data_IF_942697019055
#
_entry.id   IF_942697019055
#
_cell.length_a   1.000
_cell.length_b   1.000
_cell.length_c   1.000
_cell.angle_alpha   90.00
_cell.angle_beta   90.00
_cell.angle_gamma   90.00
#
_symmetry.space_group_name_H-M   'P 1'
#
loop_
_entity.id
_entity.type
_entity.pdbx_description
1 polymer ?
#
# COMPACT_ATOMS: atom_id res chain seq x y z
N UNK A 1 -16.39 -0.65 15.72
CA UNK A 1 -16.25 -2.01 15.17
C UNK A 1 -17.09 -1.36 13.68
N UNK A 2 -16.54 -2.17 12.72
CA UNK A 2 -17.35 -1.73 11.50
C UNK A 2 -18.61 -2.79 11.03
N UNK A 3 -20.25 -2.28 10.66
CA UNK A 3 -21.14 -2.30 10.52
C UNK A 3 -21.34 -2.83 8.78
N UNK A 4 -21.47 -1.68 8.14
CA UNK A 4 -21.43 -2.01 6.73
C UNK A 4 -20.42 -1.17 5.96
N UNK A 5 -20.48 -1.70 4.65
CA UNK A 5 -19.83 -1.10 3.52
C UNK A 5 -20.83 -0.65 2.62
N UNK A 6 -20.14 -0.10 1.64
CA UNK A 6 -21.18 0.48 0.29
C UNK A 6 -20.00 0.96 -0.64
N UNK A 7 -19.87 0.45 -1.65
CA UNK A 7 -19.53 0.51 -2.72
C UNK A 7 -19.95 1.12 -3.62
N UNK A 8 -19.64 2.57 -4.60
CA UNK A 8 -19.99 2.84 -5.49
C UNK A 8 -19.36 2.67 -6.95
N UNK A 9 -19.73 2.38 -8.22
CA UNK A 9 -19.07 2.38 -9.27
C UNK A 9 -19.55 2.82 -10.46
N UNK A 10 -19.33 3.61 -11.15
CA UNK A 10 -19.53 4.72 -12.19
C UNK A 10 -19.57 3.32 -13.51
N UNK A 11 -18.60 2.68 -13.79
CA UNK A 11 -18.82 1.19 -14.57
C UNK A 11 -19.42 0.10 -13.92
N UNK A 12 -21.01 0.37 -15.03
CA UNK A 12 -21.48 -0.42 -15.24
C UNK A 12 -21.33 -1.89 -15.60
N UNK A 13 -20.25 -2.54 -15.89
CA UNK A 13 -19.79 -3.46 -16.16
C UNK A 13 -19.27 -4.36 -15.15
N UNK A 14 -19.16 -3.91 -13.98
CA UNK A 14 -18.76 -4.06 -13.17
C UNK A 14 -19.43 -4.24 -12.13
N UNK A 15 -21.03 -3.40 -12.55
CA UNK A 15 -21.65 -3.12 -11.17
C UNK A 15 -22.23 -4.50 -10.64
N UNK A 16 -22.64 -5.28 -10.89
CA UNK A 16 -23.61 -6.62 -10.37
C UNK A 16 -21.91 -6.88 -9.26
N UNK A 17 -21.26 -7.41 -9.88
CA UNK A 17 -20.01 -7.94 -8.84
C UNK A 17 -19.49 -7.00 -7.59
N UNK A 18 -19.89 -6.18 -8.07
CA UNK A 18 -19.40 -4.90 -7.03
C UNK A 18 -20.97 -4.67 -5.86
N UNK A 19 -21.74 -4.86 -6.22
CA UNK A 19 -23.15 -5.05 -5.61
C UNK A 19 -23.12 -5.99 -4.64
N UNK A 20 -22.36 -7.35 -5.30
CA UNK A 20 -22.34 -8.66 -4.73
C UNK A 20 -21.55 -8.53 -3.72
N UNK A 21 -20.17 -8.05 -3.69
CA UNK A 21 -19.33 -7.97 -3.15
C UNK A 21 -19.11 -6.61 -1.70
N UNK A 22 -20.26 -5.91 -1.94
CA UNK A 22 -20.67 -4.93 -1.04
C UNK A 22 -21.86 -5.30 -0.30
N UNK A 23 -22.98 -6.68 -1.01
CA UNK A 23 -23.36 -7.17 0.52
C UNK A 23 -22.92 -8.11 1.15
N UNK A 24 -22.03 -8.81 0.35
CA UNK A 24 -21.11 -10.18 1.20
C UNK A 24 -20.16 -9.66 2.43
N UNK A 25 -19.64 -8.59 2.30
CA UNK A 25 -18.30 -7.39 2.94
C UNK A 25 -19.36 -7.17 4.28
N UNK A 26 -20.39 -6.40 4.24
CA UNK A 26 -21.25 -6.03 5.43
C UNK A 26 -22.18 -7.19 5.75
N UNK A 27 -22.47 -8.19 4.85
CA UNK A 27 -22.74 -9.45 6.05
C UNK A 27 -22.04 -10.26 7.07
N UNK A 28 -20.95 -9.87 6.35
CA UNK A 28 -19.72 -10.00 7.37
C UNK A 28 -19.37 -9.53 8.80
N UNK A 29 -19.24 -8.33 8.53
CA UNK A 29 -19.67 -6.78 9.76
C UNK A 29 -20.46 -7.14 10.36
N UNK A 30 -21.69 -7.26 9.74
CA UNK A 30 -22.66 -7.67 11.01
C UNK A 30 -22.99 -8.78 11.67
N UNK A 31 -22.69 -9.86 11.34
CA UNK A 31 -22.35 -11.51 11.67
C UNK A 31 -21.38 -11.04 12.82
N UNK A 32 -20.02 -10.57 12.80
CA UNK A 32 -19.44 -9.94 13.89
C UNK A 32 -18.44 -11.14 13.78
N UNK A 33 -17.87 -11.04 14.82
CA UNK A 33 -16.15 -11.80 15.34
C UNK A 33 -14.69 -11.09 15.02
N UNK A 34 -13.93 -12.01 14.77
CA UNK A 34 -13.10 -11.12 13.87
C UNK A 34 -13.15 -10.81 12.55
N UNK A 35 -13.15 -10.17 11.62
CA UNK A 35 -12.94 -9.43 10.44
C UNK A 35 -11.70 -8.73 9.61
N UNK A 36 -10.94 -9.11 10.22
CA UNK A 36 -9.47 -8.26 10.19
C UNK A 36 -8.81 -9.47 8.54
N UNK A 37 -9.17 -11.26 8.69
CA UNK A 37 -8.77 -11.14 7.84
C UNK A 37 -9.38 -10.99 6.24
N UNK A 38 -10.61 -10.57 5.97
CA UNK A 38 -11.00 -9.96 5.19
C UNK A 38 -10.17 -9.03 4.26
N UNK A 39 -9.18 -8.61 5.14
CA UNK A 39 -8.17 -7.29 4.16
C UNK A 39 -7.45 -8.15 3.08
N UNK A 40 -6.58 -9.70 4.13
CA UNK A 40 -5.64 -10.41 3.86
C UNK A 40 -6.50 -11.35 1.94
N UNK A 41 -7.80 -11.38 2.28
CA UNK A 41 -8.58 -12.08 1.10
C UNK A 41 -8.79 -11.16 -0.24
N UNK A 42 -8.96 -9.76 0.46
CA UNK A 42 -9.50 -8.67 -1.00
C UNK A 42 -7.82 -8.43 -1.55
N UNK A 43 -6.69 -8.31 -0.49
CA UNK A 43 -5.63 -7.90 -1.31
C UNK A 43 -5.12 -9.02 -1.96
N UNK A 44 -5.28 -10.39 -1.81
CA UNK A 44 -4.80 -10.90 -2.77
C UNK A 44 -5.38 -11.39 -3.43
N UNK A 45 -6.73 -10.97 -4.12
CA UNK A 45 -6.99 -10.48 -5.47
C UNK A 45 -6.34 -9.70 -6.50
N UNK A 46 -6.15 -10.86 -7.74
CA UNK A 46 -5.48 -10.07 -8.81
C UNK A 46 -6.08 -9.85 -10.06
N UNK A 47 -5.83 -8.51 -10.63
CA UNK A 47 -6.12 -8.88 -11.83
C UNK A 47 -5.06 -9.31 -13.23
N UNK A 48 -6.12 -10.18 -13.54
CA UNK A 48 -5.05 -10.90 -15.03
C UNK A 48 -4.51 -9.53 -16.11
N UNK A 49 -5.10 -8.14 -15.57
CA UNK A 49 -4.17 -7.38 -16.93
C UNK A 49 -2.75 -6.84 -16.35
N UNK A 50 -2.93 -7.17 -14.69
CA UNK A 50 -1.21 -6.75 -14.36
C UNK A 50 -1.60 -5.35 -13.41
N UNK A 51 -2.86 -5.37 -12.95
CA UNK A 51 -2.79 -4.00 -11.72
C UNK A 51 -2.41 -2.73 -12.28
N UNK A 52 -2.29 -2.02 -11.26
CA UNK A 52 -1.87 -0.64 -11.93
C UNK A 52 -1.16 0.32 -10.36
N UNK A 53 -0.57 1.52 -11.13
CA UNK A 53 -0.29 2.12 -9.88
C UNK A 53 -0.59 3.48 -9.47
N UNK A 54 -1.03 3.56 -7.99
CA UNK A 54 -1.72 4.80 -7.08
C UNK A 54 -0.50 5.99 -7.98
N UNK A 55 -1.27 7.16 -7.82
CA UNK A 55 -0.41 8.23 -7.05
C UNK A 55 0.70 7.87 -5.93
N UNK A 56 1.77 8.29 -5.97
CA UNK A 56 2.59 8.41 -4.79
C UNK A 56 3.43 7.06 -5.10
N UNK A 57 3.40 6.38 -6.26
CA UNK A 57 4.34 5.27 -6.62
C UNK A 57 3.78 4.04 -6.17
N UNK A 58 2.69 3.38 -5.47
CA UNK A 58 1.93 2.52 -4.97
C UNK A 58 1.47 1.97 -6.02
N UNK A 59 2.14 0.53 -5.95
CA UNK A 59 1.28 -0.93 -6.99
C UNK A 59 0.44 -1.51 -6.17
N UNK A 60 -0.71 -1.56 -7.16
CA UNK A 60 -2.36 -2.54 -6.64
C UNK A 60 -2.32 -3.62 -7.76
N UNK A 61 -2.00 -4.46 -7.13
CA UNK A 61 -2.32 -5.95 -7.70
C UNK A 61 -3.80 -6.44 -8.29
N UNK A 62 -5.11 -5.08 -8.23
CA UNK A 62 -6.28 -5.30 -8.45
C UNK A 62 -6.87 -4.20 -7.89
N UNK A 63 -8.29 -4.05 -8.49
CA UNK A 63 -9.33 -2.94 -8.03
C UNK A 63 -9.62 -3.27 -6.59
N UNK A 64 -9.85 -4.47 -6.62
CA UNK A 64 -10.18 -5.51 -5.39
C UNK A 64 -9.08 -5.87 -4.11
N UNK A 65 -8.02 -5.55 -4.04
CA UNK A 65 -6.70 -5.42 -2.93
C UNK A 65 -7.33 -3.88 -2.61
N UNK A 66 -7.32 -3.09 -3.70
CA UNK A 66 -7.40 -1.47 -3.06
C UNK A 66 -8.68 -1.46 -1.99
N UNK A 67 -10.00 -2.17 -2.61
CA UNK A 67 -10.84 -2.21 -1.38
C UNK A 67 -9.80 -2.80 0.00
N UNK A 68 -9.67 -4.22 -0.36
CA UNK A 68 -9.15 -4.39 1.05
C UNK A 68 -8.18 -3.60 1.65
N UNK A 69 -7.25 -2.61 0.91
CA UNK A 69 -6.47 -1.72 1.72
C UNK A 69 -7.08 -0.35 2.39
N UNK A 70 -8.09 -0.16 1.40
CA UNK A 70 -8.98 0.91 2.43
C UNK A 70 -9.68 0.56 3.84
N UNK A 71 -10.65 -0.74 3.63
CA UNK A 71 -11.02 -1.75 4.65
C UNK A 71 -9.73 -1.43 5.96
N UNK A 72 -8.36 -1.90 4.96
CA UNK A 72 -7.43 -2.34 5.99
C UNK A 72 -7.07 -0.68 7.18
N UNK A 73 -6.83 0.07 5.94
CA UNK A 73 -6.95 1.89 6.82
C UNK A 73 -7.96 1.93 7.79
N UNK A 74 -9.45 1.78 7.42
CA UNK A 74 -10.06 1.50 8.34
C UNK A 74 -10.26 1.07 9.54
N UNK A 75 -10.10 -0.18 9.42
CA UNK A 75 -9.25 -1.03 10.55
C UNK A 75 -8.22 -0.63 11.48
N UNK A 76 -7.64 -0.31 10.93
CA UNK A 76 -6.35 0.20 11.57
C UNK A 76 -7.00 1.87 12.40
N UNK A 77 -7.69 2.48 11.70
CA UNK A 77 -8.07 3.94 12.38
C UNK A 77 -8.93 3.42 13.66
N UNK A 78 -9.59 2.24 13.65
CA UNK A 78 -10.43 2.08 14.80
C UNK A 78 -9.67 1.68 16.00
N UNK A 79 -8.60 0.95 15.48
CA UNK A 79 -8.25 -0.23 16.32
C UNK A 79 -8.30 -1.61 16.14
N UNK A 80 -8.16 -2.06 15.43
CA UNK A 80 -8.73 -3.57 14.89
C UNK A 80 -7.65 -3.98 14.51
N UNK A 81 -6.71 -3.22 14.01
CA UNK A 81 -5.50 -3.88 13.30
C UNK A 81 -4.74 -2.86 13.99
N UNK A 82 -3.80 -3.60 14.63
CA UNK A 82 -2.53 -2.45 15.05
C UNK A 82 -1.32 -2.32 14.42
N UNK A 83 -0.76 -1.03 13.86
CA UNK A 83 0.42 -0.80 13.28
C UNK A 83 1.37 -1.15 13.98
N UNK A 84 2.25 -2.22 12.87
CA UNK A 84 3.32 -2.33 13.60
C UNK A 84 4.59 -1.45 13.26
N UNK A 85 4.20 -0.71 13.99
CA UNK A 85 5.11 1.03 14.07
C UNK A 85 6.76 0.34 13.90
N UNK A 86 7.19 1.61 12.71
CA UNK A 86 8.70 1.10 12.13
C UNK A 86 9.51 1.37 13.95
N UNK A 87 10.39 0.38 13.68
CA UNK A 87 11.54 0.45 14.77
C UNK A 87 12.42 1.85 14.95
N UNK A 88 12.39 2.29 15.85
CA UNK A 88 13.51 3.51 15.97
C UNK A 88 15.03 3.39 15.08
N UNK A 89 15.01 1.94 14.52
CA UNK A 89 16.17 1.97 14.02
C UNK A 89 15.89 2.02 12.18
N UNK A 90 14.83 1.59 12.48
CA UNK A 90 14.22 1.56 11.18
C UNK A 90 13.89 3.24 10.59
N UNK A 91 13.48 3.95 11.55
CA UNK A 91 13.42 5.31 11.32
C UNK A 91 14.16 6.31 11.13
N UNK A 92 15.52 5.75 12.01
CA UNK A 92 16.46 6.89 12.16
C UNK A 92 17.55 5.85 10.46
N UNK A 93 17.76 4.93 10.02
CA UNK A 93 18.17 4.18 8.84
C UNK A 93 17.42 5.21 7.58
N UNK A 94 15.71 5.28 7.75
CA UNK A 94 15.32 5.90 6.94
C UNK A 94 15.83 7.62 7.00
N UNK A 95 15.75 7.97 7.78
CA UNK A 95 16.03 9.84 7.61
C UNK A 95 17.36 9.98 7.47
N UNK A 96 18.56 8.73 7.95
CA UNK A 96 19.34 8.60 6.85
C UNK A 96 19.97 9.19 5.80
N UNK A 97 19.03 7.79 4.84
CA UNK A 97 19.16 7.47 4.03
C UNK A 97 18.16 8.50 2.90
N UNK A 98 17.33 9.25 3.38
CA UNK A 98 16.74 10.41 2.77
C UNK A 98 17.69 11.39 2.47
N UNK A 99 18.26 12.02 3.86
CA UNK A 99 19.37 12.41 3.91
C UNK A 99 20.86 12.87 2.97
N UNK A 100 21.24 11.22 2.69
CA UNK A 100 22.29 11.09 1.81
C UNK A 100 21.82 10.98 0.67
N UNK A 101 20.48 11.18 -0.07
CA UNK A 101 20.11 11.16 -1.22
C UNK A 101 19.99 12.87 -1.66
N UNK A 102 19.36 13.33 -0.92
CA UNK A 102 19.06 14.72 -0.79
C UNK A 102 20.59 15.57 -1.11
N UNK A 103 21.38 15.39 -0.25
CA UNK A 103 22.88 15.78 -0.14
C UNK A 103 23.56 15.18 -1.74
N UNK A 104 23.32 14.15 -2.53
CA UNK A 104 23.72 13.25 -3.94
C UNK A 104 22.74 14.03 -4.91
N UNK A 105 21.64 14.26 -4.87
CA UNK A 105 20.60 14.61 -6.10
C UNK A 105 20.31 16.30 -6.41
N UNK A 106 21.37 17.07 -5.26
CA UNK A 106 21.71 18.53 -5.25
C UNK A 106 22.59 18.48 -6.74
N UNK A 107 22.37 17.67 -8.24
CA UNK A 107 22.89 18.49 -9.36
C UNK A 107 21.69 17.42 -10.66
N UNK A 108 20.97 17.58 -10.68
CA UNK A 108 19.72 16.77 -11.38
C UNK A 108 18.98 17.27 -11.09
N UNK A 109 18.37 18.35 -12.04
CA UNK A 109 17.17 18.93 -12.43
C UNK A 109 16.95 18.14 -12.69
N UNK A 110 15.36 17.24 -13.04
CA UNK A 110 13.96 16.69 -13.73
C UNK A 110 13.65 15.87 -13.45
N UNK A 111 12.19 15.61 -12.75
CA UNK A 111 11.57 14.70 -13.06
C UNK A 111 10.30 15.14 -12.56
N UNK A 112 9.80 15.48 -13.62
CA UNK A 112 8.01 15.52 -12.72
C UNK A 112 7.06 14.13 -12.69
N UNK A 113 7.52 13.76 -11.78
CA UNK A 113 7.15 12.59 -11.67
C UNK A 113 6.38 13.14 -9.80
N UNK A 114 5.11 12.63 -10.02
CA UNK A 114 4.52 13.22 -8.57
C UNK A 114 4.61 12.40 -7.44
N UNK A 115 5.73 11.91 -7.36
CA UNK A 115 6.47 11.19 -6.47
C UNK A 115 7.35 10.98 -4.99
N UNK A 116 7.22 11.13 -3.57
CA UNK A 116 8.47 11.87 -2.73
C UNK A 116 9.62 10.29 -3.29
N UNK A 117 9.70 9.78 -4.13
CA UNK A 117 11.12 8.93 -4.03
C UNK A 117 11.52 8.99 -5.39
N UNK A 118 12.83 9.16 -5.72
CA UNK A 118 14.09 8.91 -6.67
C UNK A 118 13.01 8.61 -8.44
N UNK A 119 13.37 9.17 -9.04
CA UNK A 119 12.82 8.35 -10.24
C UNK A 119 13.43 6.85 -10.97
N UNK A 120 14.69 6.55 -10.19
CA UNK A 120 15.39 5.07 -10.49
C UNK A 120 15.05 4.23 -9.21
N UNK A 121 13.94 4.41 -8.20
CA UNK A 121 13.39 3.90 -7.14
C UNK A 121 12.48 2.40 -7.85
N UNK A 122 12.76 1.28 -7.10
CA UNK A 122 12.16 0.31 -7.74
C UNK A 122 11.22 -0.09 -6.86
N UNK A 123 10.30 -1.53 -7.17
CA UNK A 123 9.41 -1.87 -6.04
C UNK A 123 9.52 -2.33 -4.99
N UNK A 124 8.97 -1.84 -3.66
CA UNK A 124 9.66 -2.59 -2.84
C UNK A 124 8.78 -3.98 -2.72
N UNK A 125 9.10 -5.08 -2.63
CA UNK A 125 8.31 -5.76 -2.40
C UNK A 125 7.32 -6.59 -0.79
N UNK A 126 8.05 -5.80 0.14
CA UNK A 126 7.20 -5.29 1.44
C UNK A 126 6.14 -4.75 1.54
N UNK A 127 5.77 -3.09 0.88
CA UNK A 127 5.02 -2.56 0.98
C UNK A 127 4.07 -2.09 -0.19
N UNK A 128 4.82 -2.20 -1.53
CA UNK A 128 4.43 -2.07 -3.16
C UNK A 128 4.54 -0.84 -3.24
N UNK A 129 5.33 0.13 -2.74
CA UNK A 129 6.13 1.16 -3.31
C UNK A 129 7.00 1.07 -4.04
N UNK A 130 7.11 2.25 -4.93
CA UNK A 130 8.31 2.39 -6.12
C UNK A 130 9.21 3.37 -5.18
N UNK A 131 9.85 2.21 -4.17
CA UNK A 131 10.81 3.40 -2.89
C UNK A 131 11.94 3.07 -2.37
N UNK A 132 12.32 1.53 -3.46
CA UNK A 132 13.40 1.01 -3.26
C UNK A 132 14.92 1.45 -3.80
N UNK A 133 15.84 1.79 -3.33
CA UNK A 133 16.89 2.37 -3.75
C UNK A 133 17.84 1.60 -3.49
N UNK A 134 19.06 1.94 -4.11
CA UNK A 134 20.46 0.67 -3.53
C UNK A 134 21.29 2.24 -3.33
N UNK A 135 22.00 1.78 -1.87
CA UNK A 135 22.58 2.95 -1.44
C UNK A 135 23.47 1.88 0.05
N UNK A 136 24.78 2.12 -0.38
CA UNK A 136 25.78 1.53 0.00
C UNK A 136 26.12 -0.01 -0.08
N UNK A 137 25.80 0.01 -1.48
CA UNK A 137 25.75 -2.02 -1.75
C UNK A 137 24.63 -2.49 -1.52
N UNK A 138 23.42 -2.07 -0.89
CA UNK A 138 22.05 -2.87 -0.19
C UNK A 138 20.59 -1.59 -0.88
N UNK A 139 19.67 -2.83 -1.18
CA UNK A 139 18.79 -2.24 -1.58
C UNK A 139 17.74 -1.97 -0.03
N UNK A 140 17.49 -0.73 -0.22
CA UNK A 140 16.42 -0.42 0.76
C UNK A 140 15.36 1.12 0.61
N UNK A 141 14.33 0.47 1.24
CA UNK A 141 13.03 0.94 1.00
C UNK A 141 12.97 2.27 1.70
N UNK A 142 12.63 3.39 1.10
CA UNK A 142 12.48 4.85 1.84
C UNK A 142 11.19 4.75 2.48
N UNK A 143 10.44 4.25 2.29
CA UNK A 143 8.76 3.73 2.51
C UNK A 143 9.16 3.19 3.75
N UNK A 144 9.07 2.02 3.94
CA UNK A 144 9.07 1.07 4.83
C UNK A 144 9.79 0.69 5.82
N UNK A 145 11.09 1.19 5.14
CA UNK A 145 12.64 0.36 5.91
C UNK A 145 13.26 -0.82 5.63
N UNK A 146 12.27 -1.79 4.63
CA UNK A 146 12.88 -2.91 4.11
C UNK A 146 14.03 -2.46 3.28
N UNK A 147 14.86 -3.71 3.87
CA UNK A 147 16.38 -3.49 3.41
C UNK A 147 16.95 -5.35 3.12
N UNK A 148 17.37 -5.33 1.69
CA UNK A 148 17.68 -6.98 1.75
C UNK A 148 19.24 -7.18 2.18
N UNK A 149 20.03 -6.66 3.02
CA UNK A 149 21.12 -6.71 3.88
C UNK A 149 20.98 -7.38 5.22
N UNK A 150 19.90 -8.07 5.97
CA UNK A 150 19.93 -8.29 6.79
C UNK A 150 19.16 -7.55 7.83
#
# INVERSE_FOLDING_TARGET
>A
RPFEVFINSKNMDHFQWIVALTRIISAVFRKGGDVTFLVDELKAVFDPRGGYFKKGGQFMPSLVAEIGDAIESHLRMIGMIQDEDLDEHQKKMIAEKRAQLEAVQSKSEDSSDDSDFPAGAELCPKCSTKAMIKMDGCLTCLNCGDSKCG
#
